data_IF_476918991459
#
_entry.id   IF_476918991459
#
_cell.length_a   1.000
_cell.length_b   1.000
_cell.length_c   1.000
_cell.angle_alpha   90.00
_cell.angle_beta   90.00
_cell.angle_gamma   90.00
#
_symmetry.space_group_name_H-M   'P 1'
#
loop_
_entity.id
_entity.type
_entity.pdbx_description
1 polymer ?
#
# COMPACT_ATOMS: atom_id res chain seq x y z
N UNK A 1 -5.62 12.74 -9.77
CA UNK A 1 -6.46 12.93 -9.61
C UNK A 1 -7.66 12.00 -9.89
N UNK A 2 -7.61 11.23 -9.32
CA UNK A 2 -8.49 9.82 -9.49
C UNK A 2 -9.16 9.06 -7.81
N UNK A 3 -9.94 10.36 -7.54
CA UNK A 3 -11.71 10.28 -7.64
C UNK A 3 -12.64 8.88 -7.08
N UNK A 4 -12.49 9.07 -5.92
CA UNK A 4 -13.88 8.48 -4.83
C UNK A 4 -14.16 6.85 -5.07
N UNK A 5 -14.21 6.30 -6.65
CA UNK A 5 -14.14 5.34 -7.17
C UNK A 5 -13.02 4.29 -6.63
N UNK A 6 -11.81 4.23 -6.67
CA UNK A 6 -10.98 4.10 -6.51
C UNK A 6 -10.37 3.26 -4.64
N UNK A 7 -10.93 4.57 -3.80
CA UNK A 7 -11.09 4.44 -2.55
C UNK A 7 -12.12 3.85 -2.02
N UNK A 8 -13.72 3.92 -3.02
CA UNK A 8 -14.31 2.98 -2.20
C UNK A 8 -14.18 1.29 -2.83
N UNK A 9 -13.69 0.96 -4.25
CA UNK A 9 -13.19 -0.03 -4.32
C UNK A 9 -12.17 -1.14 -3.23
N UNK A 10 -11.35 0.04 -2.77
CA UNK A 10 -9.83 -0.35 -1.97
C UNK A 10 -10.95 -1.06 -0.81
N UNK A 11 -11.81 -0.13 0.00
CA UNK A 11 -12.64 0.15 0.68
C UNK A 11 -13.28 -1.38 0.99
N UNK A 12 -14.45 -1.54 -0.26
CA UNK A 12 -14.63 -2.81 -0.15
C UNK A 12 -14.37 -4.19 -0.15
N UNK A 13 -12.52 -4.03 -0.91
CA UNK A 13 -11.49 -5.69 -0.77
C UNK A 13 -10.87 -5.31 0.26
N UNK A 14 -10.63 -4.42 1.39
CA UNK A 14 -10.45 -4.14 2.43
C UNK A 14 -11.38 -5.51 3.36
N UNK A 15 -13.13 -4.39 3.22
CA UNK A 15 -13.82 -5.11 3.73
C UNK A 15 -14.15 -6.74 3.67
N UNK A 16 -14.07 -7.11 2.30
CA UNK A 16 -14.10 -8.51 1.99
C UNK A 16 -12.85 -9.53 2.58
N UNK A 17 -11.91 -8.92 2.91
CA UNK A 17 -10.40 -9.62 3.31
C UNK A 17 -10.75 -9.79 5.01
N UNK A 18 -11.35 -9.00 5.71
CA UNK A 18 -11.17 -9.01 7.10
C UNK A 18 -12.36 -9.75 7.31
N UNK A 19 -13.14 -10.24 6.60
CA UNK A 19 -14.32 -11.21 6.71
C UNK A 19 -13.86 -11.97 6.28
N UNK A 20 -13.45 -12.70 5.49
CA UNK A 20 -12.74 -14.05 5.19
C UNK A 20 -11.70 -14.67 5.78
N UNK A 21 -10.69 -13.80 6.30
CA UNK A 21 -10.00 -13.66 7.80
C UNK A 21 -10.75 -14.70 8.80
N UNK A 22 -12.04 -13.59 9.26
CA UNK A 22 -13.02 -13.95 10.39
C UNK A 22 -13.71 -15.29 9.85
N UNK A 23 -13.62 -15.55 8.74
CA UNK A 23 -14.08 -17.11 8.34
C UNK A 23 -13.60 -18.27 7.84
N UNK A 24 -12.06 -17.73 8.39
CA UNK A 24 -11.05 -18.86 8.38
C UNK A 24 -10.88 -19.46 6.71
N UNK A 25 -11.32 -18.61 6.11
CA UNK A 25 -11.55 -18.97 4.36
C UNK A 25 -10.12 -18.18 3.76
N UNK A 26 -8.76 -18.61 4.34
CA UNK A 26 -7.50 -18.16 4.08
C UNK A 26 -7.30 -18.06 2.78
N UNK A 27 -7.64 -18.89 1.75
CA UNK A 27 -7.47 -19.26 0.23
C UNK A 27 -8.45 -18.23 -0.41
N UNK A 28 -9.53 -17.52 0.17
CA UNK A 28 -9.95 -15.71 -0.15
C UNK A 28 -9.32 -15.04 0.36
N UNK A 29 -8.79 -14.62 1.54
CA UNK A 29 -7.99 -14.06 2.16
C UNK A 29 -6.54 -13.36 0.96
N UNK A 30 -6.18 -15.03 0.86
CA UNK A 30 -5.02 -14.38 -0.14
C UNK A 30 -4.61 -14.06 -1.16
N UNK A 31 -6.28 -14.39 -1.96
CA UNK A 31 -6.94 -13.73 -3.18
C UNK A 31 -7.37 -12.33 -2.98
N UNK A 32 -7.75 -12.51 -2.38
CA UNK A 32 -8.32 -10.09 -1.92
C UNK A 32 -6.68 -9.89 -1.35
N UNK A 33 -6.16 -10.48 -0.74
CA UNK A 33 -4.28 -9.65 -0.74
C UNK A 33 -3.83 -9.31 -1.66
N UNK A 34 -3.60 -10.47 -2.58
CA UNK A 34 -2.87 -10.15 -3.82
C UNK A 34 -3.42 -8.99 -4.92
N UNK A 35 -5.09 -8.63 -4.66
CA UNK A 35 -5.25 -8.31 -5.46
C UNK A 35 -5.30 -6.27 -4.51
N UNK A 36 -5.55 -6.57 -3.15
CA UNK A 36 -4.74 -5.31 -2.92
C UNK A 36 -3.11 -4.66 -3.12
N UNK A 37 -2.11 -5.44 -3.31
CA UNK A 37 -1.18 -5.41 -4.00
C UNK A 37 -0.95 -4.97 -5.20
N UNK A 38 -1.14 -5.39 -5.51
CA UNK A 38 -1.88 -4.98 -7.25
C UNK A 38 -2.17 -3.65 -7.47
N UNK A 39 -3.31 -3.22 -6.41
CA UNK A 39 -3.99 -2.10 -6.87
C UNK A 39 -2.85 -1.20 -6.12
N UNK A 40 -2.00 -1.29 -5.13
CA UNK A 40 -0.98 -0.51 -4.57
C UNK A 40 -0.25 -0.37 -5.27
N UNK A 41 0.15 -1.06 -6.16
CA UNK A 41 1.53 -1.15 -7.01
C UNK A 41 0.99 -0.38 -8.55
N UNK A 42 -0.47 -0.39 -8.68
CA UNK A 42 -0.70 0.24 -9.87
C UNK A 42 -0.96 2.09 -9.61
N UNK A 43 -0.96 1.94 -8.25
CA UNK A 43 -1.07 3.70 -7.50
C UNK A 43 0.01 4.10 -7.76
N UNK A 44 1.21 3.17 -7.59
CA UNK A 44 2.62 3.56 -7.51
C UNK A 44 3.14 3.84 -8.47
N UNK A 45 2.69 3.02 -9.66
CA UNK A 45 3.40 3.44 -10.77
C UNK A 45 2.63 4.80 -11.60
N UNK A 46 1.58 5.06 -11.65
CA UNK A 46 0.79 6.58 -11.42
C UNK A 46 0.87 7.85 -10.77
N UNK A 47 1.72 7.54 -9.56
CA UNK A 47 2.15 8.51 -8.28
C UNK A 47 3.73 8.69 -8.49
N UNK A 48 4.33 8.52 -9.95
CA UNK A 48 5.59 8.52 -9.84
C UNK A 48 6.05 9.98 -10.19
N UNK A 49 5.54 10.98 -9.98
CA UNK A 49 5.68 12.66 -10.28
C UNK A 49 6.54 13.20 -8.90
N UNK A 50 6.04 13.02 -7.90
CA UNK A 50 6.09 13.84 -6.41
C UNK A 50 6.82 12.65 -5.04
N UNK A 51 7.73 12.20 -4.80
CA UNK A 51 7.94 11.00 -3.50
C UNK A 51 8.36 12.18 -2.70
N UNK A 52 7.93 12.83 -1.72
CA UNK A 52 8.65 13.73 -0.75
C UNK A 52 8.78 12.49 0.77
N UNK A 53 7.81 11.52 0.37
CA UNK A 53 7.85 10.56 1.44
C UNK A 53 9.43 9.73 1.26
N UNK A 54 9.81 9.43 -0.39
CA UNK A 54 10.98 8.55 -0.35
C UNK A 54 12.18 9.40 0.10
N UNK A 55 12.07 10.93 -0.41
CA UNK A 55 13.17 11.67 0.01
C UNK A 55 13.14 11.91 1.69
N UNK A 56 11.72 12.21 2.14
CA UNK A 56 12.33 12.43 3.77
C UNK A 56 12.96 10.50 4.51
N UNK A 57 12.20 9.99 3.88
CA UNK A 57 13.36 8.03 4.01
C UNK A 57 14.50 8.45 3.71
N UNK A 58 15.06 8.91 2.72
CA UNK A 58 16.73 9.42 2.15
C UNK A 58 16.90 9.94 2.81
N UNK A 59 16.61 10.67 3.80
CA UNK A 59 17.31 11.89 4.37
C UNK A 59 17.07 11.53 6.24
N UNK A 60 16.11 10.80 6.72
CA UNK A 60 16.68 10.21 7.80
C UNK A 60 17.59 9.22 7.93
N UNK A 61 18.09 8.36 6.80
CA UNK A 61 19.10 7.53 6.42
C UNK A 61 20.33 7.94 6.26
N UNK A 62 20.06 8.82 5.46
CA UNK A 62 21.77 9.82 5.30
C UNK A 62 21.81 10.23 6.72
N UNK A 63 20.89 11.19 7.29
CA UNK A 63 21.41 11.62 8.61
C UNK A 63 22.16 10.48 9.66
N UNK A 64 22.10 9.36 9.97
CA UNK A 64 22.36 7.70 10.22
C UNK A 64 23.85 7.68 9.83
N UNK A 65 24.06 8.05 8.36
CA UNK A 65 25.48 7.56 8.48
C UNK A 65 27.20 8.33 8.92
N UNK A 66 26.16 9.50 9.91
CA UNK A 66 27.20 10.74 10.21
C UNK A 66 27.53 10.70 11.35
N UNK A 67 27.37 9.52 12.55
CA UNK A 67 27.89 9.37 13.75
C UNK A 67 28.64 8.35 14.14
N UNK A 68 29.36 8.06 13.50
CA UNK A 68 30.94 6.89 13.15
C UNK A 68 31.89 7.27 12.63
N UNK A 69 32.79 8.72 13.46
CA UNK A 69 33.74 9.33 13.35
C UNK A 69 34.48 9.85 14.20
#
# INVERSE_FOLDING_TARGET
MTTSSDEQLEYVVLHAFKHACSCERLDIAEFMLRALEKLDQERTEHDTVDRPLMDAYRDLTASSQHHNN
#
